data_IF_380426013620
#
_entry.id   IF_380426013620
#
_cell.length_a   1.000
_cell.length_b   1.000
_cell.length_c   1.000
_cell.angle_alpha   90.00
_cell.angle_beta   90.00
_cell.angle_gamma   90.00
#
_symmetry.space_group_name_H-M   'P 1'
#
loop_
_entity.id
_entity.type
_entity.pdbx_description
1 polymer ?
#
# COMPACT_ATOMS: atom_id res chain seq x y z
N UNK A 1 -19.84 -9.92 1.91
CA UNK A 1 -20.38 -10.03 0.71
C UNK A 1 -18.94 -10.92 0.13
N UNK A 2 -18.77 -11.43 -1.01
CA UNK A 2 -18.06 -12.27 -1.75
C UNK A 2 -17.40 -11.27 -2.94
N UNK A 3 -16.31 -11.19 -2.94
CA UNK A 3 -16.25 -10.53 -4.30
C UNK A 3 -15.42 -11.53 -5.59
N UNK A 4 -15.39 -10.76 -6.53
CA UNK A 4 -14.43 -12.15 -7.77
C UNK A 4 -14.17 -11.16 -8.99
N UNK A 5 -12.89 -10.72 -9.05
CA UNK A 5 -12.03 -9.87 -10.21
C UNK A 5 -12.01 -10.49 -10.91
N UNK A 6 -12.24 -9.97 -12.27
CA UNK A 6 -11.98 -10.53 -13.59
C UNK A 6 -11.30 -9.42 -14.60
N UNK A 7 -10.06 -9.80 -14.93
CA UNK A 7 -9.07 -8.56 -15.34
C UNK A 7 -9.00 -8.93 -16.85
N UNK A 8 -9.94 -8.12 -18.17
CA UNK A 8 -9.37 -8.27 -19.26
C UNK A 8 -8.15 -7.42 -19.47
N UNK A 9 -7.01 -8.31 -19.85
CA UNK A 9 -5.93 -7.78 -20.28
C UNK A 9 -4.51 -8.71 -21.14
N UNK A 10 -4.52 -8.71 -21.82
CA UNK A 10 -3.78 -9.49 -23.13
C UNK A 10 -2.45 -8.72 -22.58
N UNK A 11 -2.05 -7.69 -21.84
CA UNK A 11 -0.37 -7.13 -21.48
C UNK A 11 -0.27 -7.55 -20.31
N UNK A 12 -0.99 -7.96 -19.70
CA UNK A 12 -0.89 -8.84 -18.32
C UNK A 12 -0.61 -10.61 -18.87
N UNK A 13 -1.34 -11.21 -19.15
CA UNK A 13 -1.67 -12.41 -19.95
C UNK A 13 0.05 -12.62 -20.19
N UNK A 14 0.14 -11.84 -21.70
CA UNK A 14 1.79 -11.78 -22.24
C UNK A 14 3.29 -11.59 -20.93
N UNK A 15 2.57 -10.78 -19.57
CA UNK A 15 4.03 -10.70 -19.09
C UNK A 15 4.47 -9.23 -19.50
N UNK A 16 3.93 -8.19 -20.07
CA UNK A 16 4.25 -7.10 -20.64
C UNK A 16 3.87 -6.30 -19.96
N UNK A 17 3.02 -6.20 -18.92
CA UNK A 17 2.71 -4.92 -17.84
C UNK A 17 2.49 -6.04 -16.29
N UNK A 18 2.78 -5.09 -15.03
CA UNK A 18 2.58 -5.51 -13.70
C UNK A 18 0.80 -5.60 -13.57
N UNK A 19 0.78 -6.41 -12.73
CA UNK A 19 -0.97 -6.55 -12.00
C UNK A 19 -1.21 -5.61 -11.22
N UNK A 20 -0.97 -4.30 -11.14
CA UNK A 20 -0.78 -3.05 -9.66
C UNK A 20 -2.69 -2.82 -9.74
N UNK A 21 -2.77 -3.22 -10.71
CA UNK A 21 -4.55 -2.46 -10.40
C UNK A 21 -5.30 -3.67 -9.80
N UNK A 22 -5.19 -4.75 -10.14
CA UNK A 22 -5.72 -6.12 -9.60
C UNK A 22 -5.29 -6.16 -8.03
N UNK A 23 -3.99 -5.54 -7.58
CA UNK A 23 -2.92 -5.43 -6.24
C UNK A 23 -3.89 -4.59 -5.12
N UNK A 24 -4.36 -3.10 -5.86
CA UNK A 24 -4.80 -1.80 -5.51
C UNK A 24 -6.69 -2.22 -5.44
N UNK A 25 -7.16 -2.93 -6.46
CA UNK A 25 -8.62 -3.38 -5.91
C UNK A 25 -8.41 -4.41 -5.07
N UNK A 26 -7.66 -4.92 -5.05
CA UNK A 26 -7.86 -6.21 -3.76
C UNK A 26 -7.52 -5.87 -2.37
N UNK A 27 -6.91 -4.64 -2.27
CA UNK A 27 -6.14 -3.99 -1.05
C UNK A 27 -7.72 -3.20 -0.71
N UNK A 28 -8.25 -2.54 -1.58
CA UNK A 28 -9.75 -1.68 -1.49
C UNK A 28 -11.23 -2.34 -1.08
N UNK A 29 -11.12 -3.74 -1.62
CA UNK A 29 -12.16 -4.73 -1.02
C UNK A 29 -12.06 -5.16 -0.32
N UNK A 30 -10.73 -5.95 0.34
CA UNK A 30 -10.45 -6.48 1.51
C UNK A 30 -10.84 -5.49 3.10
N UNK A 31 -10.23 -4.42 2.47
CA UNK A 31 -10.06 -3.15 3.48
C UNK A 31 -11.84 -2.73 3.79
N UNK A 32 -12.40 -2.92 3.19
CA UNK A 32 -13.99 -2.59 3.14
C UNK A 32 -14.48 -4.06 3.26
N UNK A 33 -14.21 -4.86 3.43
CA UNK A 33 -14.83 -6.50 4.31
C UNK A 33 -15.15 -7.22 3.03
N UNK A 34 -14.92 -6.93 1.82
CA UNK A 34 -14.90 -7.89 1.32
C UNK A 34 -14.21 -8.75 1.05
N UNK A 35 -14.48 -10.28 1.20
CA UNK A 35 -13.98 -11.68 0.83
C UNK A 35 -13.73 -11.86 -0.59
N UNK A 36 -12.47 -11.86 -1.10
CA UNK A 36 -12.19 -12.01 -2.04
C UNK A 36 -12.16 -13.60 -2.57
N UNK A 37 -13.12 -14.38 -3.40
CA UNK A 37 -13.12 -15.80 -3.74
C UNK A 37 -11.76 -15.92 -5.18
N UNK A 38 -12.03 -14.90 -6.25
CA UNK A 38 -11.96 -15.30 -7.08
C UNK A 38 -11.21 -14.32 -8.09
N UNK A 39 -9.99 -14.17 -8.68
CA UNK A 39 -9.28 -13.37 -9.35
C UNK A 39 -8.53 -13.86 -10.85
N UNK A 40 -9.05 -13.67 -11.68
CA UNK A 40 -8.90 -14.31 -12.79
C UNK A 40 -8.42 -13.23 -13.92
N UNK A 41 -7.36 -13.73 -14.80
CA UNK A 41 -6.85 -12.98 -16.07
C UNK A 41 -7.58 -13.11 -17.05
N UNK A 42 -7.75 -12.67 -17.82
CA UNK A 42 -8.43 -13.50 -19.31
C UNK A 42 -8.03 -12.44 -20.32
N UNK A 43 -8.20 -12.55 -22.01
CA UNK A 43 -7.96 -11.92 -22.75
C UNK A 43 -8.68 -10.92 -23.13
N UNK A 44 -8.49 -10.02 -23.96
CA UNK A 44 -9.15 -8.64 -24.48
C UNK A 44 -10.76 -9.25 -24.75
N UNK A 45 -10.34 -10.44 -25.98
CA UNK A 45 -11.65 -10.82 -26.83
C UNK A 45 -12.37 -12.22 -25.87
N UNK A 46 -13.01 -12.41 -24.91
CA UNK A 46 -13.71 -13.48 -24.48
C UNK A 46 -14.76 -14.22 -25.23
N UNK A 47 -14.28 -14.65 -26.44
CA UNK A 47 -15.38 -15.13 -27.00
C UNK A 47 -16.27 -16.51 -26.59
N UNK A 48 -15.45 -17.16 -26.03
CA UNK A 48 -15.94 -18.10 -25.26
C UNK A 48 -16.73 -18.17 -23.62
N UNK A 49 -18.06 -18.65 -22.89
CA UNK A 49 -18.49 -18.59 -21.47
C UNK A 49 -18.59 -17.42 -20.51
N UNK A 50 -19.05 -16.30 -20.73
CA UNK A 50 -19.32 -15.73 -20.10
C UNK A 50 -20.55 -16.16 -19.01
N UNK A 51 -20.70 -17.28 -19.04
CA UNK A 51 -21.59 -18.13 -18.44
C UNK A 51 -21.07 -18.54 -17.38
N UNK A 52 -19.87 -19.06 -18.03
CA UNK A 52 -18.37 -19.69 -16.12
C UNK A 52 -18.17 -18.66 -15.72
N UNK A 53 -17.87 -17.46 -16.35
CA UNK A 53 -17.33 -16.19 -15.49
C UNK A 53 -18.46 -16.15 -14.66
N UNK A 54 -19.69 -15.93 -14.63
CA UNK A 54 -20.83 -15.81 -13.62
C UNK A 54 -22.06 -16.69 -12.96
N UNK A 55 -21.05 -18.02 -12.86
CA UNK A 55 -22.24 -19.21 -12.58
C UNK A 55 -22.05 -19.03 -10.67
N UNK A 56 -22.08 -18.85 -10.28
CA UNK A 56 -22.52 -18.86 -8.74
C UNK A 56 -23.80 -18.52 -8.03
N UNK A 57 -24.44 -19.61 -7.38
CA UNK A 57 -25.27 -19.82 -6.57
C UNK A 57 -24.97 -19.28 -5.00
N UNK A 58 -26.12 -18.56 -4.52
CA UNK A 58 -26.41 -18.97 -2.90
C UNK A 58 -25.91 -17.85 -2.05
N UNK A 59 -25.00 -16.61 -2.40
CA UNK A 59 -24.67 -15.29 -1.87
C UNK A 59 -24.38 -13.88 -2.17
N UNK A 60 -24.99 -12.78 -1.65
CA UNK A 60 -24.41 -11.40 -2.45
C UNK A 60 -23.09 -11.85 -3.21
N UNK A 61 -22.79 -11.30 -4.51
CA UNK A 61 -21.51 -11.71 -4.89
C UNK A 61 -21.34 -9.94 -5.60
N UNK A 62 -19.81 -9.93 -5.21
CA UNK A 62 -19.89 -8.60 -6.23
C UNK A 62 -18.76 -8.73 -7.60
N UNK A 63 -18.86 -8.75 -8.39
CA UNK A 63 -18.31 -8.92 -9.77
C UNK A 63 -17.82 -7.94 -10.26
N UNK A 64 -16.28 -7.41 -10.18
CA UNK A 64 -15.61 -6.36 -10.40
C UNK A 64 -15.25 -6.92 -11.99
N UNK A 65 -15.46 -6.15 -13.10
CA UNK A 65 -14.62 -6.41 -14.32
C UNK A 65 -13.82 -5.32 -14.82
N UNK A 66 -12.14 -5.47 -14.83
CA UNK A 66 -11.12 -4.55 -14.99
C UNK A 66 -10.98 -4.61 -16.26
N UNK A 67 -11.29 -3.95 -17.53
CA UNK A 67 -10.86 -3.40 -19.01
C UNK A 67 -9.88 -2.81 -19.26
N UNK A 68 -8.33 -3.58 -20.04
CA UNK A 68 -7.60 -2.60 -20.45
C UNK A 68 -7.98 -2.06 -22.18
N UNK A 69 -9.15 -2.75 -22.82
CA UNK A 69 -9.14 -2.37 -24.21
C UNK A 69 -10.80 -2.21 -24.26
N UNK A 70 -11.43 -1.27 -24.85
CA UNK A 70 -12.99 -0.78 -25.52
C UNK A 70 -13.20 -1.97 -26.36
N UNK A 71 -12.80 -2.33 -26.80
CA UNK A 71 -13.61 -3.91 -27.69
C UNK A 71 -13.98 -4.76 -26.12
N UNK A 72 -13.30 -4.91 -25.21
CA UNK A 72 -14.25 -5.95 -24.44
C UNK A 72 -15.21 -5.16 -23.73
N UNK A 73 -15.41 -3.85 -23.73
CA UNK A 73 -16.31 -3.45 -23.14
C UNK A 73 -17.77 -3.65 -23.51
N UNK A 74 -18.46 -3.77 -24.74
CA UNK A 74 -19.54 -4.24 -25.69
C UNK A 74 -19.88 -5.92 -24.90
N UNK A 75 -19.15 -6.56 -25.38
CA UNK A 75 -18.60 -8.19 -24.50
C UNK A 75 -19.32 -8.38 -23.10
N UNK A 76 -18.62 -7.59 -22.09
CA UNK A 76 -19.41 -7.80 -20.52
C UNK A 76 -20.38 -7.09 -20.10
N UNK A 77 -20.34 -5.85 -21.07
CA UNK A 77 -21.73 -5.14 -21.07
C UNK A 77 -22.99 -6.11 -21.15
N UNK A 78 -22.95 -6.68 -22.61
CA UNK A 78 -24.20 -7.90 -23.52
C UNK A 78 -24.28 -8.70 -22.17
N UNK A 79 -23.38 -9.10 -21.60
CA UNK A 79 -23.19 -10.72 -21.02
C UNK A 79 -24.03 -10.28 -19.76
N UNK A 80 -23.99 -8.89 -18.98
CA UNK A 80 -24.35 -8.64 -17.63
C UNK A 80 -25.65 -8.54 -18.19
N UNK A 81 -25.76 -7.55 -18.98
CA UNK A 81 -27.64 -7.35 -19.54
C UNK A 81 -28.42 -8.62 -19.89
N UNK A 82 -27.64 -9.53 -20.29
CA UNK A 82 -28.43 -10.87 -20.89
C UNK A 82 -28.53 -11.90 -19.58
N UNK A 83 -27.71 -11.53 -18.36
CA UNK A 83 -27.85 -12.64 -17.76
C UNK A 83 -28.66 -12.07 -16.40
N UNK A 84 -28.70 -10.32 -16.29
CA UNK A 84 -29.57 -9.90 -15.29
C UNK A 84 -30.92 -9.58 -15.83
N UNK A 85 -31.32 -10.05 -17.07
CA UNK A 85 -32.86 -9.57 -17.92
C UNK A 85 -32.76 -8.08 -17.67
N UNK A 86 -31.65 -7.38 -17.51
CA UNK A 86 -31.91 -5.82 -17.84
C UNK A 86 -31.29 -5.12 -18.94
N UNK A 87 -32.03 -4.36 -19.94
CA UNK A 87 -31.66 -3.72 -21.16
C UNK A 87 -30.55 -2.22 -21.49
N UNK A 88 -29.72 -2.36 -22.67
CA UNK A 88 -28.66 -1.38 -22.82
C UNK A 88 -29.42 0.31 -22.94
N UNK A 89 -28.94 0.82 -22.12
CA UNK A 89 -29.35 2.55 -22.00
C UNK A 89 -28.20 3.54 -22.65
N UNK A 90 -28.29 4.70 -23.20
CA UNK A 90 -27.13 5.50 -23.45
C UNK A 90 -27.63 6.43 -22.38
N UNK A 91 -26.11 6.09 -21.59
CA UNK A 91 -26.09 7.24 -20.89
C UNK A 91 -25.50 8.67 -21.23
N UNK A 92 -26.16 9.65 -21.16
CA UNK A 92 -26.03 10.95 -21.26
C UNK A 92 -24.20 11.55 -20.48
N UNK A 93 -24.24 10.92 -19.42
CA UNK A 93 -22.59 11.64 -18.97
C UNK A 93 -21.96 10.94 -19.62
N UNK A 94 -22.07 9.35 -19.94
CA UNK A 94 -20.87 8.75 -20.86
C UNK A 94 -20.66 9.20 -21.85
N UNK A 95 -21.81 9.50 -23.13
CA UNK A 95 -21.69 10.38 -24.18
C UNK A 95 -21.49 12.03 -24.13
N UNK A 96 -21.53 12.15 -23.41
CA UNK A 96 -20.93 13.91 -23.00
C UNK A 96 -19.53 13.49 -22.75
N UNK A 97 -19.25 12.99 -21.68
CA UNK A 97 -17.41 12.95 -21.82
C UNK A 97 -16.94 12.43 -22.80
N UNK A 98 -17.43 11.04 -23.70
CA UNK A 98 -16.70 10.60 -24.70
C UNK A 98 -16.46 11.43 -26.14
N UNK A 99 -18.13 11.89 -26.49
CA UNK A 99 -17.74 13.24 -27.69
C UNK A 99 -17.32 14.14 -26.84
N UNK A 100 -16.39 14.54 -25.93
CA UNK A 100 -16.00 15.89 -25.43
C UNK A 100 -14.25 15.91 -25.83
N UNK A 101 -13.87 14.35 -25.53
CA UNK A 101 -12.64 13.81 -25.65
C UNK A 101 -12.07 14.24 -26.95
N UNK A 102 -13.33 13.33 -28.11
CA UNK A 102 -13.37 13.58 -29.38
C UNK A 102 -13.01 14.30 -30.46
N UNK A 103 -14.18 15.56 -29.97
CA UNK A 103 -14.17 16.90 -30.28
C UNK A 103 -13.26 17.69 -29.50
N UNK A 104 -12.63 17.73 -28.63
CA UNK A 104 -11.15 18.88 -28.47
C UNK A 104 -10.15 18.55 -29.07
N UNK A 105 -9.97 17.01 -29.56
CA UNK A 105 -8.88 16.81 -30.41
C UNK A 105 -9.24 16.87 -32.24
N UNK A 106 -10.33 17.09 -32.17
CA UNK A 106 -10.61 17.29 -33.59
C UNK A 106 -10.36 15.76 -34.45
N UNK A 107 -11.14 14.50 -34.05
CA UNK A 107 -10.83 13.03 -34.44
C UNK A 107 -12.16 12.58 -34.19
N UNK A 108 -12.08 11.97 -35.66
CA UNK A 108 -13.48 10.99 -35.74
C UNK A 108 -13.39 9.85 -34.15
N UNK A 109 -14.75 10.18 -33.86
CA UNK A 109 -14.64 9.25 -32.57
C UNK A 109 -14.83 7.67 -33.06
N UNK A 110 -13.95 6.51 -33.13
CA UNK A 110 -14.05 5.15 -33.06
C UNK A 110 -15.43 4.42 -32.68
N UNK A 111 -15.51 3.79 -33.43
CA UNK A 111 -16.99 2.84 -33.53
C UNK A 111 -16.92 1.80 -32.02
N UNK A 112 -16.09 1.34 -31.37
CA UNK A 112 -15.68 1.21 -30.24
C UNK A 112 -15.58 2.03 -29.25
N UNK A 113 -15.57 2.69 -29.52
CA UNK A 113 -15.78 4.06 -27.94
C UNK A 113 -17.00 5.20 -27.89
N UNK A 114 -17.86 4.42 -29.34
CA UNK A 114 -19.17 5.15 -29.38
C UNK A 114 -20.24 3.90 -28.60
N UNK A 115 -19.71 2.68 -28.64
CA UNK A 115 -20.22 1.21 -27.97
C UNK A 115 -20.00 1.22 -26.33
N UNK A 116 -18.94 2.32 -25.65
CA UNK A 116 -18.71 2.76 -24.26
C UNK A 116 -19.57 3.43 -23.74
N UNK A 117 -20.81 4.24 -24.83
CA UNK A 117 -21.94 4.97 -24.25
C UNK A 117 -22.83 4.32 -23.53
N UNK A 118 -22.81 2.78 -24.16
CA UNK A 118 -24.26 2.06 -23.40
C UNK A 118 -23.88 2.18 -22.25
N UNK A 119 -24.54 1.63 -21.33
CA UNK A 119 -24.80 0.60 -19.57
C UNK A 119 -25.94 0.26 -19.46
N UNK A 120 -25.95 -0.70 -18.33
CA UNK A 120 -26.92 -1.20 -18.07
C UNK A 120 -28.47 -0.18 -17.56
N UNK A 121 -29.07 -0.47 -17.89
CA UNK A 121 -30.64 0.29 -17.33
C UNK A 121 -30.79 0.17 -15.87
N UNK A 122 -30.89 1.67 -14.82
CA UNK A 122 -30.99 1.69 -13.66
C UNK A 122 -29.27 1.55 -13.01
N UNK A 123 -28.36 1.32 -13.95
CA UNK A 123 -27.04 1.16 -13.53
C UNK A 123 -26.47 2.31 -12.99
N UNK A 124 -25.60 2.88 -11.64
CA UNK A 124 -25.08 3.75 -10.53
C UNK A 124 -23.81 4.27 -12.04
N UNK A 125 -23.50 4.83 -12.82
CA UNK A 125 -22.22 5.62 -13.37
C UNK A 125 -21.61 6.31 -13.04
N UNK A 126 -20.31 6.84 -13.06
CA UNK A 126 -19.54 8.06 -13.34
C UNK A 126 -18.96 8.68 -14.69
N UNK A 127 -19.12 9.98 -15.19
CA UNK A 127 -17.96 9.96 -16.11
C UNK A 127 -16.55 9.89 -16.10
N UNK A 128 -16.06 8.67 -17.02
CA UNK A 128 -14.49 8.62 -16.91
C UNK A 128 -13.63 9.18 -18.12
N UNK A 129 -13.20 10.25 -17.12
CA UNK A 129 -12.18 11.62 -17.94
C UNK A 129 -11.09 10.93 -18.20
N UNK A 130 -10.73 9.74 -17.75
CA UNK A 130 -9.15 9.18 -18.53
C UNK A 130 -9.59 8.30 -20.04
N UNK A 131 -10.35 7.57 -19.66
CA UNK A 131 -10.52 6.50 -21.23
C UNK A 131 -12.08 6.48 -21.20
N UNK A 132 -12.42 5.93 -22.54
CA UNK A 132 -13.87 5.65 -23.02
C UNK A 132 -14.72 4.35 -22.27
N UNK A 133 -13.76 3.71 -21.50
CA UNK A 133 -14.32 3.04 -20.46
C UNK A 133 -14.92 3.33 -19.23
N UNK A 134 -16.70 3.51 -19.03
CA UNK A 134 -17.32 4.10 -18.03
C UNK A 134 -17.12 3.20 -16.95
N UNK A 135 -16.98 4.14 -15.87
CA UNK A 135 -17.48 2.91 -14.29
C UNK A 135 -18.70 3.16 -14.08
N UNK A 136 -19.30 2.24 -14.14
CA UNK A 136 -20.76 1.69 -14.11
C UNK A 136 -20.87 0.49 -12.59
N UNK A 137 -22.00 0.60 -11.81
CA UNK A 137 -21.96 -0.59 -11.29
C UNK A 137 -23.89 -0.64 -11.31
N UNK A 138 -24.28 -1.70 -11.80
CA UNK A 138 -25.70 -2.32 -11.60
C UNK A 138 -25.68 -2.96 -10.13
N UNK A 139 -26.96 -2.79 -9.89
CA UNK A 139 -27.32 -4.11 -8.79
C UNK A 139 -28.67 -4.94 -9.22
N UNK A 140 -28.82 -5.57 -9.14
CA UNK A 140 -29.75 -6.47 -9.17
C UNK A 140 -29.44 -7.85 -9.11
N UNK A 141 -31.05 -8.04 -8.35
CA UNK A 141 -31.14 -8.60 -7.19
C UNK A 141 -30.40 -9.03 -5.70
N UNK A 142 -29.51 -9.96 -5.40
CA UNK A 142 -28.78 -9.66 -4.49
C UNK A 142 -26.65 -9.44 -4.82
N UNK A 143 -26.59 -9.38 -6.79
CA UNK A 143 -25.36 -8.90 -6.84
C UNK A 143 -25.30 -7.49 -7.25
N UNK A 144 -23.57 -7.45 -7.17
CA UNK A 144 -23.14 -6.29 -7.72
C UNK A 144 -22.45 -6.54 -9.52
N UNK A 145 -21.85 -5.90 -9.94
CA UNK A 145 -21.64 -5.84 -11.50
C UNK A 145 -20.79 -4.50 -11.11
N UNK A 146 -19.71 -4.64 -11.22
CA UNK A 146 -18.84 -3.20 -11.76
C UNK A 146 -18.37 -3.14 -12.65
N UNK A 147 -18.36 -2.44 -14.01
CA UNK A 147 -17.61 -2.65 -14.58
C UNK A 147 -16.58 -1.06 -14.77
N UNK A 148 -14.58 -1.50 -15.04
CA UNK A 148 -13.97 0.14 -14.95
C UNK A 148 -13.11 -0.31 -15.89
N UNK A 149 -12.21 0.60 -16.23
CA UNK A 149 -10.78 0.41 -16.91
C UNK A 149 -10.23 -0.41 -15.57
N UNK A 150 -8.85 -0.81 -16.35
CA UNK A 150 -7.89 -1.08 -15.44
C UNK A 150 -6.68 -0.05 -15.70
N UNK A 151 -6.88 1.15 -15.57
CA UNK A 151 -6.14 2.57 -15.64
C UNK A 151 -5.72 2.52 -14.22
N UNK A 152 -4.63 2.49 -13.96
CA UNK A 152 -4.53 2.89 -11.94
C UNK A 152 -5.08 4.15 -11.85
N UNK A 153 -4.88 5.30 -12.72
CA UNK A 153 -5.98 6.77 -11.86
C UNK A 153 -7.42 6.53 -12.36
N UNK A 154 -7.79 5.66 -13.13
CA UNK A 154 -8.88 5.41 -13.06
C UNK A 154 -9.58 4.79 -11.55
N UNK A 155 -8.90 3.98 -11.37
CA UNK A 155 -8.91 2.80 -10.14
C UNK A 155 -8.61 3.86 -9.10
N UNK A 156 -7.20 4.36 -9.03
CA UNK A 156 -7.54 5.43 -7.83
C UNK A 156 -8.79 6.74 -7.48
N UNK A 157 -9.19 6.92 -8.72
CA UNK A 157 -10.01 8.18 -8.74
C UNK A 157 -11.66 7.46 -8.44
N UNK A 158 -12.09 6.42 -9.19
CA UNK A 158 -13.51 6.09 -9.25
C UNK A 158 -13.65 5.19 -8.14
N UNK A 159 -13.14 3.82 -7.87
CA UNK A 159 -13.25 2.66 -7.08
C UNK A 159 -14.10 2.76 -5.54
N UNK A 160 -13.78 3.73 -4.64
CA UNK A 160 -14.02 4.00 -3.42
C UNK A 160 -14.97 4.90 -3.86
N UNK A 161 -15.75 6.00 -5.23
CA UNK A 161 -17.09 6.08 -5.18
C UNK A 161 -17.88 4.71 -5.38
N UNK A 162 -17.20 3.95 -6.39
CA UNK A 162 -18.07 2.91 -6.82
C UNK A 162 -18.63 1.68 -5.62
N UNK A 163 -17.39 1.30 -4.37
CA UNK A 163 -17.25 0.88 -3.52
C UNK A 163 -18.55 1.42 -2.72
N UNK A 164 -18.29 2.58 -2.23
CA UNK A 164 -19.10 3.10 -1.28
C UNK A 164 -20.95 2.89 -1.92
N UNK A 165 -21.16 3.06 -3.09
CA UNK A 165 -22.63 2.86 -3.63
C UNK A 165 -22.84 1.24 -3.16
N UNK A 166 -21.84 0.36 -3.46
CA UNK A 166 -22.54 -1.09 -3.45
C UNK A 166 -22.40 -1.10 -1.44
N UNK A 167 -21.77 -0.73 -0.57
CA UNK A 167 -21.57 -0.54 0.61
C UNK A 167 -23.15 0.11 1.21
N UNK A 168 -23.55 0.98 0.39
CA UNK A 168 -24.39 1.49 1.16
C UNK A 168 -25.87 1.34 1.39
N UNK A 169 -25.94 0.01 0.41
CA UNK A 169 -26.90 -1.22 0.95
C UNK A 169 -27.04 -2.36 0.99
N UNK A 170 -25.65 -2.31 1.63
CA UNK A 170 -24.90 -3.92 2.35
C UNK A 170 -24.10 -3.45 3.31
N UNK A 171 -23.87 -2.54 4.33
CA UNK A 171 -22.92 -2.45 4.96
C UNK A 171 -22.25 -4.24 6.31
N UNK A 172 -21.07 -4.47 5.81
CA UNK A 172 -20.26 -5.98 6.17
C UNK A 172 -19.87 -5.92 7.51
N UNK A 173 -19.28 -4.98 7.71
CA UNK A 173 -18.47 -4.25 9.31
C UNK A 173 -19.00 -3.22 9.91
N UNK A 174 -19.53 -3.36 11.38
CA UNK A 174 -19.82 -2.19 11.77
C UNK A 174 -18.50 -1.55 12.15
N UNK A 175 -17.72 -1.83 12.60
CA UNK A 175 -15.88 -1.23 13.05
C UNK A 175 -14.97 -2.39 12.22
N UNK A 176 -14.04 -1.28 12.21
CA UNK A 176 -12.31 -1.85 11.54
C UNK A 176 -11.64 -1.11 11.94
N UNK A 177 -10.14 -1.53 12.89
CA UNK A 177 -9.14 -0.76 12.77
C UNK A 177 -7.97 -1.92 12.13
N UNK A 178 -6.88 -1.00 11.98
CA UNK A 178 -5.76 -1.76 11.38
C UNK A 178 -4.57 -1.54 12.21
N UNK A 179 -3.58 -2.14 12.20
CA UNK A 179 -2.55 -2.08 12.81
C UNK A 179 -1.25 -2.56 11.88
N UNK A 180 -0.50 -1.61 11.80
CA UNK A 180 0.47 -2.00 10.89
C UNK A 180 2.29 -2.22 11.91
N UNK A 181 2.75 -3.57 11.83
CA UNK A 181 3.87 -3.68 12.26
C UNK A 181 5.04 -4.37 11.86
N UNK A 182 6.49 -3.77 12.00
CA UNK A 182 7.49 -4.82 11.25
C UNK A 182 8.84 -5.56 13.03
N UNK A 183 9.05 -6.86 12.32
CA UNK A 183 10.11 -7.53 12.43
C UNK A 183 9.52 -8.58 13.63
N UNK A 184 8.05 -9.07 13.10
CA UNK A 184 7.58 -10.10 13.14
C UNK A 184 6.99 -10.66 12.24
N UNK A 185 7.45 -11.86 11.82
CA UNK A 185 6.82 -12.87 10.94
C UNK A 185 5.47 -12.92 11.32
N UNK A 186 4.58 -13.43 10.08
CA UNK A 186 3.30 -13.90 10.18
C UNK A 186 2.92 -14.83 11.16
N UNK A 187 3.43 -16.05 11.33
CA UNK A 187 3.49 -16.94 12.14
C UNK A 187 3.64 -16.27 13.48
N UNK A 188 4.77 -16.02 14.07
CA UNK A 188 4.86 -15.25 15.46
C UNK A 188 3.90 -14.17 15.78
N UNK A 189 3.31 -13.36 14.70
CA UNK A 189 2.41 -12.85 15.25
C UNK A 189 0.74 -13.40 15.14
N UNK A 190 0.91 -14.35 14.64
CA UNK A 190 -0.71 -15.67 14.91
C UNK A 190 -0.58 -16.18 16.63
N UNK A 191 0.62 -16.69 16.73
CA UNK A 191 0.89 -17.22 18.04
C UNK A 191 0.78 -16.41 19.17
N UNK A 192 0.80 -14.96 18.78
CA UNK A 192 0.76 -14.14 19.90
C UNK A 192 -1.02 -13.84 20.27
N UNK A 193 -1.35 -13.68 19.35
CA UNK A 193 -2.63 -13.78 19.19
C UNK A 193 -3.60 -14.51 18.99
N UNK A 194 -2.99 -16.04 19.02
CA UNK A 194 -3.57 -17.38 19.16
C UNK A 194 -5.09 -17.68 19.98
N UNK A 195 -5.08 -16.94 20.95
CA UNK A 195 -6.28 -17.08 21.97
C UNK A 195 -7.34 -15.77 21.37
N UNK A 196 -6.99 -14.68 21.13
CA UNK A 196 -7.76 -13.63 20.01
C UNK A 196 -8.69 -14.56 18.90
N UNK A 197 -7.87 -14.88 18.02
CA UNK A 197 -8.09 -15.54 16.55
C UNK A 197 -8.73 -16.61 16.64
N UNK A 198 -8.66 -17.21 17.44
CA UNK A 198 -9.69 -18.66 18.16
C UNK A 198 -11.16 -18.12 18.09
N UNK A 199 -11.34 -17.26 19.07
CA UNK A 199 -12.66 -16.65 19.50
C UNK A 199 -13.25 -15.94 18.11
N UNK A 200 -13.90 -16.69 17.15
CA UNK A 200 -14.22 -16.39 15.85
C UNK A 200 -16.12 -15.93 15.93
N UNK A 201 -16.36 -15.81 17.23
CA UNK A 201 -18.49 -15.51 16.85
C UNK A 201 -18.76 -14.50 16.56
N UNK A 202 -17.89 -13.27 16.53
CA UNK A 202 -18.35 -11.73 16.16
C UNK A 202 -17.22 -10.92 15.79
N UNK A 203 -15.75 -11.19 16.11
CA UNK A 203 -14.36 -10.26 15.87
C UNK A 203 -13.71 -11.42 14.62
N UNK A 204 -13.04 -10.57 14.11
CA UNK A 204 -12.23 -11.70 13.05
C UNK A 204 -10.88 -10.74 13.56
N UNK A 205 -10.38 -11.40 13.26
CA UNK A 205 -8.28 -10.84 13.07
C UNK A 205 -7.86 -11.42 12.21
N UNK A 206 -6.89 -11.12 10.95
CA UNK A 206 -6.57 -11.09 9.96
C UNK A 206 -5.76 -10.55 10.05
N UNK A 207 -3.74 -11.64 9.66
CA UNK A 207 -2.27 -11.11 9.47
C UNK A 207 -2.25 -11.44 8.14
N UNK A 208 -1.41 -9.88 7.80
CA UNK A 208 -0.97 -10.23 6.56
C UNK A 208 0.46 -10.07 6.47
N UNK A 209 1.64 -10.24 6.00
CA UNK A 209 3.10 -10.28 5.96
C UNK A 209 3.37 -10.58 4.44
N UNK A 210 4.81 -8.91 4.52
CA UNK A 210 4.89 -9.17 3.49
C UNK A 210 6.96 -8.69 3.93
N UNK A 211 7.53 -10.01 4.09
CA UNK A 211 8.52 -10.44 4.96
C UNK A 211 8.02 -9.93 5.88
N UNK A 212 8.75 -9.08 6.69
CA UNK A 212 8.56 -8.64 8.62
C UNK A 212 7.53 -7.25 8.77
N UNK A 213 7.55 -6.79 7.16
CA UNK A 213 6.10 -5.61 7.59
C UNK A 213 5.14 -6.50 7.50
N UNK A 214 4.30 -6.10 8.15
CA UNK A 214 2.79 -6.91 8.90
C UNK A 214 1.47 -6.05 8.77
N UNK A 215 0.70 -6.55 8.48
CA UNK A 215 -0.59 -5.73 8.51
C UNK A 215 -2.23 -6.64 9.43
N UNK A 216 -2.24 -6.07 10.23
CA UNK A 216 -2.95 -6.82 11.14
C UNK A 216 -4.55 -6.04 11.24
N UNK A 217 -5.23 -6.63 10.23
CA UNK A 217 -6.49 -6.13 10.33
C UNK A 217 -7.72 -6.66 11.48
N UNK A 218 -8.53 -5.73 12.40
CA UNK A 218 -9.53 -6.42 13.56
C UNK A 218 -11.02 -5.83 13.08
N UNK A 219 -11.46 -5.97 12.43
CA UNK A 219 -13.13 -6.01 12.26
C UNK A 219 -13.99 -6.83 13.34
N UNK A 220 -15.82 -6.26 13.50
CA UNK A 220 -16.29 -6.63 14.02
C UNK A 220 -17.77 -5.99 13.29
N UNK A 221 -19.06 -6.90 13.35
CA UNK A 221 -20.07 -7.07 13.36
C UNK A 221 -20.98 -6.74 14.29
N UNK A 222 -20.36 -6.59 15.59
CA UNK A 222 -21.11 -6.01 17.12
C UNK A 222 -20.71 -4.84 17.16
N UNK A 223 -20.88 -4.73 18.81
CA UNK A 223 -21.36 -3.10 19.39
C UNK A 223 -19.17 -3.02 19.57
N UNK A 224 -19.52 -1.49 19.77
CA UNK A 224 -18.03 -0.71 20.16
C UNK A 224 -17.50 -1.40 21.54
N UNK A 225 -18.09 -1.47 22.42
CA UNK A 225 -17.52 -1.76 23.87
C UNK A 225 -16.22 -3.15 23.61
N UNK A 226 -17.01 -4.39 23.05
CA UNK A 226 -16.36 -5.64 23.13
C UNK A 226 -15.21 -5.86 21.95
N UNK A 227 -15.61 -4.40 21.05
CA UNK A 227 -14.00 -3.95 19.55
C UNK A 227 -13.16 -3.73 20.31
N UNK A 228 -13.25 -2.54 21.09
CA UNK A 228 -12.08 -1.37 21.84
C UNK A 228 -11.27 -2.57 22.58
N UNK A 229 -11.79 -3.21 23.48
CA UNK A 229 -11.47 -4.20 24.06
C UNK A 229 -10.21 -5.11 23.29
N UNK A 230 -10.55 -5.93 22.43
CA UNK A 230 -9.86 -6.35 21.64
C UNK A 230 -8.57 -5.37 20.70
N UNK A 231 -9.07 -4.87 20.55
CA UNK A 231 -7.88 -3.57 19.61
C UNK A 231 -7.48 -3.37 20.51
N UNK A 232 -7.71 -3.11 22.56
CA UNK A 232 -6.48 -2.97 23.25
C UNK A 232 -5.90 -4.12 23.55
N UNK A 233 -5.93 -5.60 23.44
CA UNK A 233 -5.50 -6.45 23.60
C UNK A 233 -4.50 -6.90 22.78
N UNK A 234 -5.06 -6.73 21.30
CA UNK A 234 -3.63 -6.81 19.95
C UNK A 234 -2.95 -5.27 20.73
N UNK A 235 -2.84 -4.18 20.61
CA UNK A 235 -2.29 -3.13 21.05
C UNK A 235 -1.15 -3.10 22.31
N UNK A 236 -1.41 -3.89 23.06
CA UNK A 236 -0.81 -4.54 24.10
C UNK A 236 0.36 -5.53 23.98
N UNK A 237 -0.48 -6.12 23.17
CA UNK A 237 0.76 -7.71 22.95
C UNK A 237 1.47 -7.35 21.79
N UNK A 238 1.66 -6.28 20.87
CA UNK A 238 2.50 -5.75 19.75
C UNK A 238 2.82 -4.54 19.55
N UNK A 239 2.73 -3.38 20.76
CA UNK A 239 3.03 -2.31 20.99
C UNK A 239 4.28 -1.93 20.32
N UNK A 240 5.41 -2.65 20.84
CA UNK A 240 6.72 -2.79 20.37
C UNK A 240 7.07 -2.89 18.92
N UNK A 241 6.04 -3.47 18.27
CA UNK A 241 6.67 -3.90 16.85
C UNK A 241 5.17 -2.60 15.77
N UNK A 242 3.98 -1.77 16.51
CA UNK A 242 3.49 -1.47 15.92
C UNK A 242 4.16 -0.29 15.34
N UNK A 243 4.46 -0.01 13.95
CA UNK A 243 4.81 1.39 13.56
C UNK A 243 3.13 2.11 13.21
N UNK A 244 2.16 2.06 12.74
CA UNK A 244 0.85 2.75 12.29
C UNK A 244 -0.43 1.70 12.80
N UNK A 245 -1.66 3.06 12.92
CA UNK A 245 -2.62 2.34 13.85
C UNK A 245 -3.60 2.32 12.67
N UNK A 246 -3.07 2.43 11.24
CA UNK A 246 -4.06 3.14 10.35
C UNK A 246 -3.17 1.95 8.78
N UNK A 247 -4.21 1.85 7.80
CA UNK A 247 -3.62 1.40 6.65
C UNK A 247 -2.66 2.15 5.55
N UNK A 248 -1.39 2.56 6.51
CA UNK A 248 -0.78 3.33 5.48
C UNK A 248 0.74 2.95 6.22
N UNK A 249 1.47 3.16 4.77
CA UNK A 249 2.92 2.78 4.87
C UNK A 249 4.28 3.19 5.71
N UNK A 250 5.19 2.66 6.34
CA UNK A 250 6.39 3.25 6.64
C UNK A 250 6.29 4.56 6.20
N UNK A 251 6.87 5.29 4.95
CA UNK A 251 7.15 6.55 4.29
C UNK A 251 6.03 7.34 4.49
N UNK A 252 4.46 6.93 4.40
CA UNK A 252 3.57 7.67 4.79
C UNK A 252 3.26 8.09 6.36
N UNK A 253 3.91 6.94 7.04
CA UNK A 253 3.97 7.34 8.56
C UNK A 253 5.22 8.54 9.15
N UNK A 254 6.14 7.99 8.39
CA UNK A 254 7.32 9.19 8.74
C UNK A 254 6.84 10.72 8.48
N UNK A 255 6.25 10.43 7.12
CA UNK A 255 5.76 11.81 6.19
C UNK A 255 5.14 12.40 7.58
N UNK A 256 4.07 12.30 8.14
CA UNK A 256 3.25 12.53 9.22
C UNK A 256 3.80 13.21 10.45
N UNK A 257 4.42 11.96 10.61
CA UNK A 257 5.50 12.30 12.04
C UNK A 257 6.74 13.57 11.90
N UNK A 258 7.41 13.47 10.98
CA UNK A 258 8.57 14.29 10.14
C UNK A 258 7.85 16.18 10.08
N UNK A 259 6.60 16.30 9.64
CA UNK A 259 5.63 17.15 8.68
C UNK A 259 4.49 17.77 10.26
N UNK A 260 4.57 17.00 11.18
CA UNK A 260 3.70 17.37 12.45
C UNK A 260 4.47 17.96 13.25
N UNK A 261 5.86 17.79 13.73
CA UNK A 261 6.44 18.24 14.25
C UNK A 261 7.65 19.15 13.86
N UNK A 262 7.46 19.57 12.52
CA UNK A 262 8.86 20.19 11.55
C UNK A 262 9.78 19.73 11.56
N UNK A 263 10.10 19.06 11.82
CA UNK A 263 11.92 18.42 11.90
C UNK A 263 11.96 17.34 10.91
N UNK A 264 13.69 18.01 10.77
CA UNK A 264 14.52 17.92 9.79
C UNK A 264 15.92 16.53 10.13
N UNK A 265 15.64 15.98 8.85
CA UNK A 265 16.40 14.68 8.74
C UNK A 265 17.38 14.38 7.89
N UNK A 266 18.99 13.79 8.74
CA UNK A 266 20.09 13.83 7.15
C UNK A 266 20.01 12.60 7.56
N UNK A 267 20.29 12.06 6.25
CA UNK A 267 20.89 10.63 6.36
C UNK A 267 22.32 9.86 5.78
N UNK A 268 22.75 9.22 6.45
CA UNK A 268 23.95 8.64 5.63
C UNK A 268 23.78 7.02 5.58
N UNK A 269 23.86 6.46 3.90
CA UNK A 269 23.66 5.26 3.62
C UNK A 269 24.83 4.39 2.97
N UNK A 270 25.24 3.30 3.65
CA UNK A 270 26.13 2.46 2.47
C UNK A 270 25.38 1.64 2.19
N UNK A 271 25.20 0.45 2.50
CA UNK A 271 24.56 -0.60 2.25
C UNK A 271 23.29 -0.98 1.54
N UNK A 272 22.65 0.04 1.85
CA UNK A 272 21.09 0.39 1.38
C UNK A 272 21.49 1.11 -0.36
N UNK A 273 22.67 1.81 -0.16
CA UNK A 273 22.89 2.43 -2.09
C UNK A 273 21.72 3.83 -2.14
N UNK A 274 21.10 4.41 -1.36
CA UNK A 274 20.58 5.69 -1.42
C UNK A 274 18.97 4.63 -1.79
N UNK A 275 18.72 3.75 -1.17
CA UNK A 275 17.52 3.08 -0.90
C UNK A 275 16.52 4.06 -0.25
N UNK A 276 16.84 4.61 0.91
CA UNK A 276 15.97 5.11 2.18
C UNK A 276 15.41 6.13 1.63
N UNK A 277 16.63 7.11 1.10
CA UNK A 277 15.77 8.48 0.52
C UNK A 277 15.42 8.09 -0.56
N UNK A 278 15.05 7.18 -1.49
CA UNK A 278 14.93 7.18 -2.66
C UNK A 278 13.39 6.79 -2.57
N UNK A 279 13.00 5.57 -1.49
CA UNK A 279 11.88 5.40 -1.44
C UNK A 279 11.18 6.38 -0.71
N UNK A 280 11.66 6.99 0.46
CA UNK A 280 10.52 8.38 0.77
C UNK A 280 10.12 9.12 -0.24
N UNK A 281 11.35 9.58 -1.44
CA UNK A 281 10.57 10.81 -2.25
C UNK A 281 9.78 10.25 -3.25
N UNK A 282 9.70 8.92 -3.58
CA UNK A 282 9.21 8.45 -4.50
C UNK A 282 7.53 7.85 -3.76
N UNK A 283 7.53 7.95 -2.81
CA UNK A 283 6.24 7.85 -1.95
C UNK A 283 5.75 9.46 -1.32
N UNK A 284 6.45 10.35 -1.57
CA UNK A 284 6.10 11.83 -1.58
C UNK A 284 7.13 13.01 -1.78
N UNK A 285 7.11 13.10 -2.65
CA UNK A 285 7.61 14.39 -3.56
C UNK A 285 8.44 15.43 -2.00
N UNK A 286 7.31 15.80 -1.34
CA UNK A 286 7.29 16.86 -0.45
C UNK A 286 8.69 16.32 0.57
N UNK A 287 8.85 15.04 0.38
CA UNK A 287 10.04 14.87 1.56
C UNK A 287 11.12 15.81 1.72
N UNK A 288 11.35 16.44 0.29
CA UNK A 288 12.50 17.28 0.13
C UNK A 288 12.45 18.50 1.36
N UNK A 289 11.16 18.54 1.96
CA UNK A 289 11.14 20.12 2.27
C UNK A 289 12.00 19.47 4.35
N UNK A 290 11.84 17.93 4.42
CA UNK A 290 12.24 17.25 6.01
C UNK A 290 13.85 16.64 5.79
N UNK A 291 13.72 16.69 4.74
CA UNK A 291 15.34 15.87 4.27
C UNK A 291 16.65 17.09 4.23
N UNK A 292 17.11 17.23 5.28
CA UNK A 292 18.30 18.36 5.17
C UNK A 292 19.76 17.98 4.21
N UNK A 293 19.92 17.11 4.39
CA UNK A 293 21.18 16.07 3.53
C UNK A 293 21.04 14.56 3.40
N UNK A 294 21.90 14.07 2.60
CA UNK A 294 21.75 12.78 2.25
C UNK A 294 23.08 12.64 1.90
N UNK A 295 23.76 11.48 2.24
CA UNK A 295 25.53 11.46 1.98
C UNK A 295 25.35 9.29 1.94
N UNK A 296 25.95 9.23 0.63
CA UNK A 296 25.75 7.86 -0.26
C UNK A 296 27.02 7.41 -0.04
N UNK A 297 27.80 6.41 1.04
CA UNK A 297 29.24 6.00 0.85
C UNK A 297 29.29 4.61 0.11
N UNK A 298 30.03 4.53 -0.69
CA UNK A 298 30.16 3.41 -1.07
C UNK A 298 31.60 2.25 -0.29
N UNK A 299 32.50 3.00 0.20
CA UNK A 299 33.87 2.66 1.00
C UNK A 299 34.57 3.28 2.08
N UNK A 300 35.13 2.90 2.99
CA UNK A 300 35.87 3.64 3.69
C UNK A 300 36.37 5.00 3.52
N UNK A 301 37.05 5.09 2.14
CA UNK A 301 37.96 6.31 1.80
C UNK A 301 36.73 7.28 1.47
N UNK A 302 35.78 7.11 1.17
CA UNK A 302 34.39 7.76 0.66
C UNK A 302 33.96 8.34 2.32
N UNK A 303 33.80 7.80 3.16
CA UNK A 303 33.31 7.81 4.47
C UNK A 303 33.98 8.96 5.16
N UNK A 304 35.70 8.94 4.96
CA UNK A 304 36.48 9.45 5.66
C UNK A 304 36.84 11.17 5.06
N UNK A 305 36.87 10.95 3.69
CA UNK A 305 37.12 11.82 2.79
C UNK A 305 35.55 13.32 2.93
N UNK A 306 34.35 12.57 2.59
CA UNK A 306 33.35 12.97 2.89
C UNK A 306 32.59 13.58 4.30
N UNK A 307 32.52 12.92 4.87
CA UNK A 307 32.00 12.90 7.06
C UNK A 307 33.27 13.02 8.01
N UNK A 308 34.34 13.51 7.22
CA UNK A 308 35.65 13.76 8.21
C UNK A 308 35.61 12.04 9.50
N UNK A 309 35.29 11.20 9.26
CA UNK A 309 35.22 10.59 10.06
C UNK A 309 37.08 9.61 10.62
N UNK A 310 37.32 9.35 11.43
CA UNK A 310 38.29 9.33 11.75
C UNK A 310 38.92 7.77 10.84
N UNK A 311 40.31 7.92 10.40
CA UNK A 311 40.76 6.60 9.53
C UNK A 311 40.73 5.72 10.48
N UNK A 312 41.37 5.80 11.66
CA UNK A 312 41.22 5.15 13.03
C UNK A 312 40.55 4.46 13.42
N UNK A 313 39.26 4.83 13.50
CA UNK A 313 37.95 3.92 13.44
C UNK A 313 37.27 2.67 12.76
N UNK A 314 37.60 3.49 11.09
CA UNK A 314 37.53 2.46 10.72
C UNK A 314 38.56 1.38 10.34
N UNK A 315 39.58 1.59 10.29
CA UNK A 315 40.78 0.96 10.58
C UNK A 315 41.05 0.02 11.65
N UNK A 316 40.45 0.05 13.15
CA UNK A 316 40.77 -0.31 14.31
C UNK A 316 38.60 -1.24 14.09
N UNK A 317 37.85 -1.24 13.40
CA UNK A 317 36.41 -1.48 14.07
C UNK A 317 35.85 -2.14 12.34
N UNK A 318 36.04 -1.63 11.05
CA UNK A 318 36.19 -1.76 9.73
C UNK A 318 34.73 -1.08 9.34
N UNK A 319 34.19 -1.15 8.46
CA UNK A 319 33.30 -0.23 7.69
C UNK A 319 32.39 -0.24 8.55
N UNK A 320 31.95 -1.67 8.81
CA UNK A 320 30.76 -1.89 9.06
C UNK A 320 30.82 -2.14 10.33
N UNK A 321 30.42 -1.71 11.57
CA UNK A 321 30.55 -1.16 12.85
C UNK A 321 29.24 -0.55 13.49
N UNK A 322 29.19 -1.05 14.99
CA UNK A 322 28.73 0.52 15.97
C UNK A 322 29.59 1.66 16.07
N UNK A 323 30.66 1.17 16.27
CA UNK A 323 31.85 2.79 15.81
C UNK A 323 31.25 3.12 14.92
N UNK A 324 32.12 2.82 13.71
CA UNK A 324 31.44 3.40 12.20
C UNK A 324 30.55 4.15 11.87
N UNK A 325 29.26 3.84 12.44
CA UNK A 325 27.86 4.12 12.27
C UNK A 325 27.75 5.02 13.15
N UNK A 326 28.08 4.91 14.36
CA UNK A 326 27.75 6.10 15.25
C UNK A 326 29.09 7.28 15.21
N UNK A 327 30.11 7.41 14.77
CA UNK A 327 30.73 8.66 14.18
C UNK A 327 30.53 9.01 13.55
N UNK A 328 30.05 8.52 11.88
CA UNK A 328 29.33 9.01 10.74
C UNK A 328 28.15 9.62 10.96
N UNK A 329 27.18 9.02 11.88
CA UNK A 329 25.81 9.65 12.63
C UNK A 329 26.36 11.06 13.61
N UNK A 330 27.34 10.89 14.35
CA UNK A 330 27.36 12.26 14.95
C UNK A 330 28.05 13.12 14.27
N UNK A 331 28.57 12.91 13.25
CA UNK A 331 29.46 13.92 12.01
C UNK A 331 29.04 14.17 11.40
N UNK A 332 28.14 13.97 10.78
CA UNK A 332 26.59 14.03 10.14
C UNK A 332 25.62 15.26 10.40
N UNK A 333 25.07 14.65 11.72
CA UNK A 333 24.01 15.82 12.82
C UNK A 333 25.02 17.25 12.84
N UNK A 334 26.48 17.16 13.71
CA UNK A 334 26.95 17.88 13.75
C UNK A 334 27.32 19.38 12.81
N UNK A 335 27.47 18.72 11.14
CA UNK A 335 27.69 19.25 9.77
C UNK A 335 26.59 19.89 9.49
N UNK A 336 25.65 19.26 9.72
CA UNK A 336 24.50 19.77 8.94
C UNK A 336 23.53 20.17 9.64
N UNK A 337 23.17 20.18 11.04
CA UNK A 337 22.31 20.74 12.21
C UNK A 337 21.41 20.71 12.06
N UNK A 338 20.50 19.35 11.49
CA UNK A 338 19.57 18.68 11.76
C UNK A 338 19.22 18.36 12.71
N UNK A 339 18.13 18.48 12.82
CA UNK A 339 17.36 18.15 14.52
C UNK A 339 17.53 16.24 14.41
N UNK A 340 17.09 15.65 13.45
CA UNK A 340 17.64 14.04 13.50
C UNK A 340 18.52 13.55 12.45
N UNK A 341 19.23 12.46 13.00
CA UNK A 341 20.42 11.85 11.93
C UNK A 341 19.83 10.12 12.02
N UNK A 342 20.10 9.96 10.96
CA UNK A 342 19.60 8.16 10.58
C UNK A 342 20.71 8.02 9.88
N UNK A 343 21.32 7.20 10.35
CA UNK A 343 22.77 6.49 9.49
C UNK A 343 22.59 5.12 9.39
N UNK A 344 23.13 3.98 8.23
CA UNK A 344 23.15 2.99 8.05
C UNK A 344 24.54 2.66 7.67
N UNK A 345 24.89 1.34 8.11
CA UNK A 345 26.03 0.74 7.25
C UNK A 345 26.40 -0.76 7.24
N UNK A 346 26.62 -1.74 6.24
CA UNK A 346 26.57 -3.06 6.69
C UNK A 346 27.21 -3.64 5.76
N UNK A 347 27.36 -5.28 5.74
CA UNK A 347 27.89 -5.75 4.85
C UNK A 347 26.90 -7.19 4.41
N UNK A 348 27.19 -7.69 3.06
CA UNK A 348 26.48 -8.66 2.25
C UNK A 348 27.51 -9.82 2.21
N UNK A 349 27.37 -11.23 2.74
CA UNK A 349 28.17 -11.75 2.96
C UNK A 349 27.40 -13.10 2.87
N UNK A 350 27.41 -13.91 1.61
CA UNK A 350 26.62 -15.75 1.73
C UNK A 350 25.32 -15.51 2.16
N UNK A 351 24.84 -14.76 1.83
CA UNK A 351 23.13 -14.06 1.47
C UNK A 351 23.14 -13.39 3.07
N UNK A 352 23.44 -13.47 4.10
CA UNK A 352 23.68 -12.81 4.72
C UNK A 352 23.63 -11.13 5.29
N UNK A 353 22.63 -10.36 5.27
CA UNK A 353 23.12 -9.10 5.30
C UNK A 353 23.20 -8.85 6.87
N UNK A 354 24.26 -8.38 7.35
CA UNK A 354 24.67 -7.47 8.96
C UNK A 354 24.77 -5.99 8.62
N UNK A 355 23.76 -5.64 9.19
CA UNK A 355 23.52 -4.34 9.22
C UNK A 355 23.64 -3.87 10.34
N UNK A 356 23.93 -1.99 10.76
CA UNK A 356 23.65 -1.39 11.83
C UNK A 356 23.14 -0.14 11.51
N UNK A 357 22.22 0.37 11.86
CA UNK A 357 20.96 1.65 11.83
C UNK A 357 21.51 2.15 13.43
N UNK A 358 22.22 3.65 13.28
CA UNK A 358 22.01 4.53 13.96
C UNK A 358 20.62 5.87 13.93
N UNK A 359 20.33 5.90 15.07
CA UNK A 359 18.85 7.07 14.83
C UNK A 359 19.30 7.91 15.96
N UNK A 360 19.03 8.92 15.77
CA UNK A 360 19.30 10.22 16.96
C UNK A 360 18.96 11.39 16.74
N UNK A 361 19.15 11.79 17.76
CA UNK A 361 19.40 13.84 17.84
C UNK A 361 20.97 13.80 18.14
N UNK A 362 21.05 15.70 18.29
CA UNK A 362 22.48 16.24 19.18
C UNK A 362 22.37 15.36 20.59
N UNK A 363 21.76 14.37 21.42
CA UNK A 363 21.53 14.63 22.95
C UNK A 363 22.09 13.16 22.99
N UNK A 364 21.58 11.93 22.21
CA UNK A 364 21.76 10.42 21.91
C UNK A 364 21.60 9.98 20.67
N UNK A 365 22.06 9.20 20.52
CA UNK A 365 22.26 8.11 19.40
C UNK A 365 22.65 7.19 19.72
N UNK A 366 21.24 5.96 19.00
CA UNK A 366 21.22 4.76 19.22
C UNK A 366 21.48 4.24 18.57
N UNK A 367 21.93 2.55 18.25
CA UNK A 367 22.86 1.92 17.33
C UNK A 367 22.07 0.30 17.19
N UNK A 368 21.13 0.28 15.94
CA UNK A 368 20.31 -0.70 16.18
C UNK A 368 20.90 -1.96 15.36
N UNK A 369 21.40 -3.11 15.58
CA UNK A 369 22.05 -4.29 14.90
C UNK A 369 20.75 -5.05 14.38
N UNK A 370 20.97 -5.60 13.03
CA UNK A 370 19.85 -6.66 12.45
C UNK A 370 20.62 -7.48 11.43
N UNK A 371 19.83 -8.87 11.51
CA UNK A 371 20.75 -9.29 10.45
C UNK A 371 19.44 -10.19 9.57
N UNK A 372 19.27 -9.69 8.44
CA UNK A 372 19.15 -10.24 7.36
C UNK A 372 19.27 -11.85 6.34
N UNK A 373 18.51 -12.70 5.91
CA UNK A 373 19.00 -13.86 5.68
C UNK A 373 17.80 -14.27 4.71
N UNK A 374 18.52 -13.59 3.30
CA UNK A 374 17.53 -12.96 2.06
C UNK A 374 18.38 -13.00 1.08
N UNK A 375 18.17 -13.04 -0.41
CA UNK A 375 18.61 -12.68 -1.47
C UNK A 375 19.04 -10.99 -1.75
N UNK A 376 19.93 -10.63 -1.93
CA UNK A 376 21.03 -8.90 -2.05
C UNK A 376 19.65 -8.24 -1.69
N UNK A 377 18.64 -8.32 -2.67
CA UNK A 377 17.65 -7.39 -3.16
C UNK A 377 16.58 -7.07 -1.89
N UNK A 378 15.86 -8.67 -1.50
CA UNK A 378 15.41 -8.57 -0.40
C UNK A 378 15.89 -8.24 0.81
N UNK A 379 17.39 -8.23 0.76
CA UNK A 379 17.77 -8.39 2.33
C UNK A 379 18.36 -6.45 2.22
N UNK A 380 18.06 -5.83 1.33
CA UNK A 380 18.49 -4.25 1.24
C UNK A 380 16.72 -3.48 1.71
N UNK A 381 15.87 -3.98 0.97
CA UNK A 381 14.56 -3.79 1.39
C UNK A 381 14.64 -4.03 2.69
N UNK A 382 14.71 -5.11 3.19
CA UNK A 382 14.64 -5.37 4.45
C UNK A 382 15.44 -4.75 5.90
N UNK A 383 16.45 -4.24 5.31
CA UNK A 383 17.59 -2.94 5.87
C UNK A 383 16.46 -1.83 5.63
N UNK A 384 15.95 -1.36 4.58
CA UNK A 384 15.75 -0.03 4.39
C UNK A 384 14.50 -0.08 5.61
N UNK A 385 13.82 -0.44 5.53
CA UNK A 385 12.22 -1.17 6.32
C UNK A 385 12.68 -0.85 7.31
N UNK A 386 13.73 -1.95 8.44
CA UNK A 386 14.42 -1.50 9.77
C UNK A 386 14.69 -0.09 9.90
N UNK A 387 15.57 0.61 9.20
CA UNK A 387 15.89 1.54 9.12
C UNK A 387 14.81 2.76 9.43
N UNK A 388 13.89 2.93 8.63
CA UNK A 388 12.28 3.88 8.35
C UNK A 388 11.71 3.31 10.15
N UNK A 389 11.38 2.03 10.38
CA UNK A 389 10.87 1.56 11.82
C UNK A 389 11.50 2.30 12.93
N UNK A 390 13.13 2.23 12.68
CA UNK A 390 13.85 2.72 13.91
C UNK A 390 13.44 4.27 14.21
N UNK A 391 13.38 5.21 13.00
CA UNK A 391 13.44 6.59 12.79
C UNK A 391 12.15 6.60 13.64
N UNK A 392 10.94 5.54 13.30
CA UNK A 392 9.79 6.28 13.43
C UNK A 392 9.38 5.93 15.04
N UNK A 393 9.70 4.91 15.27
CA UNK A 393 10.15 4.76 17.00
C UNK A 393 10.95 5.80 17.69
N UNK A 394 11.90 6.46 17.57
CA UNK A 394 12.50 7.45 17.57
C UNK A 394 11.48 9.09 17.88
N UNK A 395 10.72 9.33 16.66
CA UNK A 395 10.21 10.66 16.64
C UNK A 395 8.83 9.92 17.79
N UNK A 396 8.51 9.27 18.24
CA UNK A 396 7.21 8.78 18.52
C UNK A 396 7.51 8.62 20.05
N UNK A 397 8.86 8.66 20.47
CA UNK A 397 9.78 8.83 22.01
C UNK A 397 9.51 10.35 22.17
N UNK A 398 9.91 10.74 20.97
CA UNK A 398 10.02 13.06 21.30
C UNK A 398 8.32 13.10 21.58
N UNK A 399 7.69 12.67 20.98
CA UNK A 399 5.70 13.07 20.83
C UNK A 399 5.66 12.89 22.31
N UNK A 400 6.05 11.59 23.22
CA UNK A 400 5.45 11.63 24.61
C UNK A 400 6.51 12.31 25.70
N UNK A 401 6.90 13.34 25.30
CA UNK A 401 7.53 14.04 25.96
C UNK A 401 7.00 15.52 25.94
N UNK A 402 6.33 15.67 24.41
CA UNK A 402 5.68 16.90 24.66
C UNK A 402 4.37 16.87 25.16
N UNK A 403 3.42 15.95 25.33
CA UNK A 403 2.54 16.03 25.97
C UNK A 403 2.46 16.13 27.52
N UNK A 404 3.60 16.06 28.36
CA UNK A 404 4.35 16.17 29.91
C UNK A 404 4.06 17.37 30.04
N UNK A 405 4.45 18.17 29.13
CA UNK A 405 3.97 19.97 29.61
C UNK A 405 3.08 20.30 29.25
N UNK A 406 2.14 20.08 29.14
CA UNK A 406 0.65 21.02 29.05
C UNK A 406 -0.56 19.97 30.24
N UNK A 407 -0.03 19.83 31.51
CA UNK A 407 -0.87 19.57 32.38
C UNK A 407 -0.57 21.02 33.61
#
# INVERSE_FOLDING_TARGET
>A
MNARIYCLSDKILLGKTSNKSIQYVSKCLFSKGFRIDEIQILPNNVTENFDDITKFEGRQNLFVYLLDSQISYPQILNGICQKTGVEKTISNIAKTVIQSRYSSKNIPMPKESADCQFVPEGAYGVGNIYSDIQCVVLSRKNDFYLIMSNGEQEIETYLDKMLTFVLQNQPQYKQCQTFKTFGLSEQNIKQVLADLIKNKDKISINVYSDNLDSEIIIRSKSEQVAFNEYVGKVFSRLNKYIYAEEAITMEQTLFKLLSNANLCVSFGESITHGNIVNSLMTANPEFSKYIKATYVFQDAKNICDRISAKTSTIQNFGNSSVETIFEVSSNIINETGSDIVCGVVGSFENEVCKSYVAVGDKNAIHVYKNTFCAPFCEAIDSTTKATLFYLIKKLRQNDFHFDKKTV
#
